data_IF_272739892545
#
_entry.id   IF_272739892545
#
_cell.length_a   1.000
_cell.length_b   1.000
_cell.length_c   1.000
_cell.angle_alpha   90.00
_cell.angle_beta   90.00
_cell.angle_gamma   90.00
#
_symmetry.space_group_name_H-M   'P 1'
#
loop_
_entity.id
_entity.type
_entity.pdbx_description
1 polymer ?
#
# COMPACT_ATOMS: atom_id res chain seq x y z
N UNK A 1 -13.52 -3.51 -3.62
CA UNK A 1 -12.85 -3.87 -2.19
C UNK A 1 -13.10 -4.96 -1.77
N UNK A 2 -14.37 -6.10 -2.08
CA UNK A 2 -14.24 -7.15 -1.72
C UNK A 2 -13.41 -7.91 -2.55
N UNK A 3 -12.99 -8.74 -2.52
CA UNK A 3 -12.28 -9.90 -2.98
C UNK A 3 -10.56 -9.55 -4.05
N UNK A 4 -10.43 -8.23 -3.66
CA UNK A 4 -8.93 -7.59 -4.26
C UNK A 4 -7.97 -7.40 -3.64
N UNK A 5 -6.70 -7.57 -3.67
CA UNK A 5 -5.61 -7.17 -2.82
C UNK A 5 -5.71 -5.77 -2.49
N UNK A 6 -5.34 -5.56 -1.33
CA UNK A 6 -6.02 -3.62 -1.16
C UNK A 6 -4.36 -3.72 -0.20
N UNK A 7 -4.10 -2.67 -0.30
CA UNK A 7 -2.46 -1.78 0.24
C UNK A 7 -3.44 -0.43 1.24
N UNK A 8 -3.17 -0.77 2.67
CA UNK A 8 -3.49 -0.37 3.92
C UNK A 8 -2.29 0.52 4.23
N UNK A 9 -2.45 1.96 5.00
CA UNK A 9 -1.24 2.46 5.25
C UNK A 9 -2.02 3.67 6.09
N UNK A 10 -0.94 4.12 7.36
CA UNK A 10 -0.94 5.20 7.58
C UNK A 10 -0.22 5.63 8.40
N UNK A 11 0.32 6.98 9.03
CA UNK A 11 1.46 7.42 9.84
C UNK A 11 1.67 7.13 11.13
N UNK A 12 2.87 6.68 11.39
CA UNK A 12 3.42 6.50 12.80
C UNK A 12 4.48 7.19 13.16
N UNK A 13 3.76 8.06 13.94
CA UNK A 13 5.31 9.13 14.65
C UNK A 13 5.91 9.62 13.31
N UNK A 14 7.38 9.38 13.10
CA UNK A 14 7.83 10.02 11.79
C UNK A 14 8.31 9.02 10.81
N UNK A 15 7.10 7.64 11.03
CA UNK A 15 6.90 6.75 9.82
C UNK A 15 5.72 5.95 9.17
N UNK A 16 5.56 5.20 8.26
CA UNK A 16 4.64 4.85 8.20
C UNK A 16 4.18 3.26 7.85
N UNK A 17 3.65 2.85 8.37
CA UNK A 17 3.12 1.31 8.44
C UNK A 17 1.99 1.41 7.74
N UNK A 18 2.29 0.02 6.56
CA UNK A 18 1.38 -0.83 6.00
C UNK A 18 1.58 -1.74 5.79
N UNK A 19 0.21 -2.38 5.53
CA UNK A 19 -0.22 -3.63 5.24
C UNK A 19 -0.86 -3.89 3.94
N UNK A 20 -0.68 -5.62 3.37
CA UNK A 20 -1.47 -5.68 3.07
C UNK A 20 -3.02 -6.83 2.83
N UNK A 21 -4.02 -6.12 2.53
CA UNK A 21 -5.32 -6.83 3.07
C UNK A 21 -6.30 -7.57 2.26
N UNK A 22 -6.96 -8.27 2.14
CA UNK A 22 -8.29 -8.82 1.19
C UNK A 22 -9.14 -9.31 2.50
N UNK A 23 -10.53 -9.33 2.01
CA UNK A 23 -11.80 -9.79 2.71
C UNK A 23 -12.78 -10.16 1.89
N UNK A 24 -13.44 -10.87 1.65
CA UNK A 24 -14.76 -11.54 1.40
C UNK A 24 -16.20 -10.57 1.52
N UNK A 25 -16.35 -10.00 2.77
CA UNK A 25 -16.87 -9.86 3.69
C UNK A 25 -16.87 -7.79 3.99
N UNK A 26 -17.89 -7.25 3.66
CA UNK A 26 -17.74 -6.08 4.52
C UNK A 26 -17.74 -5.44 5.97
N UNK A 27 -16.48 -5.03 5.84
CA UNK A 27 -16.05 -4.94 7.94
C UNK A 27 -14.07 -4.82 7.78
N UNK A 28 -13.38 -4.23 8.78
CA UNK A 28 -11.97 -4.22 8.45
C UNK A 28 -11.51 -5.53 8.24
N UNK A 29 -10.59 -4.85 6.67
CA UNK A 29 -9.80 -5.90 5.99
C UNK A 29 -9.14 -7.02 6.79
N UNK A 30 -8.85 -8.23 6.48
CA UNK A 30 -7.57 -9.15 7.07
C UNK A 30 -6.56 -8.85 6.61
N UNK A 31 -5.20 -9.02 7.36
CA UNK A 31 -4.33 -9.27 6.78
C UNK A 31 -3.92 -10.44 6.06
N UNK A 32 -3.25 -10.03 4.78
CA UNK A 32 -2.98 -11.47 3.67
C UNK A 32 -1.76 -11.49 3.29
N UNK A 33 -1.10 -12.42 3.29
CA UNK A 33 0.39 -12.70 2.81
C UNK A 33 0.49 -13.53 1.38
N UNK A 34 1.57 -13.52 1.23
CA UNK A 34 1.83 -14.31 -0.17
C UNK A 34 2.91 -13.99 -0.62
N UNK A 35 3.39 -13.73 -1.96
CA UNK A 35 4.71 -14.07 -2.84
C UNK A 35 4.83 -12.44 -3.35
N UNK A 36 3.71 -11.41 -3.14
CA UNK A 36 3.82 -10.12 -2.66
C UNK A 36 4.42 -9.63 -1.78
N UNK A 37 5.58 -8.21 -1.87
CA UNK A 37 5.98 -7.15 -0.82
C UNK A 37 5.93 -6.09 -1.37
N UNK A 38 5.56 -5.18 -0.12
CA UNK A 38 5.87 -3.76 -0.21
C UNK A 38 7.32 -3.47 0.15
N UNK A 39 8.14 -2.94 -0.49
CA UNK A 39 9.32 -2.06 0.51
C UNK A 39 9.31 -0.33 -0.04
N UNK A 40 9.35 -0.11 1.18
CA UNK A 40 9.59 1.71 1.09
C UNK A 40 10.65 2.06 0.31
N UNK A 41 9.87 3.67 -0.65
CA UNK A 41 11.56 4.21 -1.01
C UNK A 41 11.21 5.14 0.40
N UNK A 42 12.76 5.35 0.82
CA UNK A 42 12.41 6.41 1.89
C UNK A 42 12.82 7.70 1.54
N UNK A 43 13.02 8.36 0.28
CA UNK A 43 12.93 9.81 -0.19
C UNK A 43 12.01 10.38 -1.04
N UNK A 44 10.56 9.24 -0.50
CA UNK A 44 9.65 9.25 -1.11
C UNK A 44 8.64 8.93 0.70
N UNK A 45 8.90 8.46 1.43
CA UNK A 45 8.53 8.26 2.53
C UNK A 45 8.06 9.31 3.67
N UNK A 46 7.57 9.84 4.30
CA UNK A 46 7.96 10.40 5.28
C UNK A 46 6.68 11.50 5.91
N UNK A 47 6.71 12.06 7.32
CA UNK A 47 5.17 12.24 7.84
C UNK A 47 5.95 13.84 8.40
N UNK A 48 5.27 14.83 8.08
CA UNK A 48 5.38 16.16 8.59
C UNK A 48 4.43 16.55 9.58
N UNK A 49 4.09 18.08 9.70
CA UNK A 49 2.78 18.49 10.00
C UNK A 49 1.61 18.69 9.21
N UNK A 50 1.82 18.88 7.54
CA UNK A 50 0.97 18.97 7.14
C UNK A 50 0.26 17.51 6.28
N UNK A 51 1.06 16.78 6.26
CA UNK A 51 1.03 15.54 5.35
C UNK A 51 1.68 14.34 5.19
N UNK A 52 1.82 12.79 5.18
CA UNK A 52 2.34 12.23 5.15
C UNK A 52 2.32 11.68 3.46
N UNK A 53 3.75 11.12 3.26
CA UNK A 53 3.60 10.03 1.97
C UNK A 53 4.39 8.80 2.33
N UNK A 54 3.84 8.18 1.19
CA UNK A 54 4.51 6.61 1.02
C UNK A 54 4.65 5.99 -0.09
N UNK A 55 5.72 6.12 -0.79
CA UNK A 55 6.16 5.84 -1.94
C UNK A 55 6.91 4.65 -1.69
N UNK A 56 6.63 3.29 -2.22
CA UNK A 56 6.85 1.94 -2.09
C UNK A 56 6.96 1.25 -3.28
N UNK A 57 8.01 -0.18 -3.14
CA UNK A 57 7.90 -0.91 -4.41
C UNK A 57 7.18 -1.71 -4.13
N UNK A 58 5.99 -1.72 -4.89
CA UNK A 58 5.44 -3.72 -4.58
C UNK A 58 5.72 -4.36 -5.56
N UNK A 59 6.48 -5.11 -5.20
CA UNK A 59 6.47 -6.45 -5.79
C UNK A 59 6.02 -7.77 -5.83
N UNK A 60 5.57 -7.95 -7.37
CA UNK A 60 4.65 -9.45 -7.29
C UNK A 60 3.14 -8.95 -7.22
N UNK A 61 2.78 -8.15 -6.98
CA UNK A 61 1.43 -7.48 -6.44
C UNK A 61 0.74 -7.74 -7.83
N UNK A 62 0.90 -7.75 -9.13
CA UNK A 62 -0.05 -7.77 -10.10
C UNK A 62 -0.17 -9.43 -10.51
N UNK A 63 -1.20 -10.07 -9.37
CA UNK A 63 -1.45 -10.97 -9.86
C UNK A 63 -2.49 -11.28 -10.95
N UNK A 64 -2.68 -13.26 -11.37
CA UNK A 64 -3.19 -13.79 -11.95
C UNK A 64 -4.67 -14.09 -11.19
N UNK A 65 -5.01 -14.08 -10.17
CA UNK A 65 -6.19 -14.68 -9.83
C UNK A 65 -7.51 -13.68 -9.76
N UNK A 66 -7.60 -12.65 -10.54
CA UNK A 66 -8.35 -12.04 -10.38
C UNK A 66 -8.67 -11.33 -8.90
N UNK A 67 -7.32 -11.20 -8.36
CA UNK A 67 -7.43 -9.89 -7.11
C UNK A 67 -7.33 -8.61 -7.27
N UNK A 68 -6.62 -8.62 -8.97
CA UNK A 68 -5.78 -7.43 -8.82
C UNK A 68 -6.03 -6.89 -10.67
N UNK A 69 -5.66 -5.88 -11.01
CA UNK A 69 -5.40 -5.78 -12.72
C UNK A 69 -4.19 -6.85 -13.22
N UNK A 70 -4.72 -6.95 -14.58
CA UNK A 70 -3.59 -7.81 -15.14
C UNK A 70 -2.08 -6.93 -15.87
N UNK A 71 -1.34 -7.59 -15.93
CA UNK A 71 -0.30 -6.80 -16.44
C UNK A 71 -0.90 -6.45 -18.18
N UNK A 72 -1.74 -6.63 -18.69
CA UNK A 72 -2.25 -6.58 -20.19
C UNK A 72 -3.07 -5.42 -19.62
N UNK A 73 -3.59 -5.09 -19.38
CA UNK A 73 -4.93 -4.07 -18.36
C UNK A 73 -4.19 -2.65 -19.37
N UNK A 74 -4.84 -1.75 -19.84
CA UNK A 74 -4.76 -0.64 -20.05
C UNK A 74 -5.19 0.37 -19.48
N UNK A 75 -6.00 0.09 -18.96
CA UNK A 75 -6.84 1.13 -18.36
C UNK A 75 -8.16 0.73 -16.92
N UNK A 76 -7.51 -0.01 -16.45
CA UNK A 76 -8.19 -0.62 -14.98
C UNK A 76 -8.60 0.48 -13.84
N UNK A 77 -9.70 -0.02 -13.36
CA UNK A 77 -10.78 1.27 -12.49
C UNK A 77 -9.66 0.53 -11.29
N UNK A 78 -8.94 1.26 -10.64
CA UNK A 78 -8.38 1.20 -9.41
C UNK A 78 -8.82 2.33 -7.76
N UNK A 79 -9.36 1.74 -7.19
CA UNK A 79 -10.50 2.25 -5.71
C UNK A 79 -9.06 3.00 -4.89
N UNK A 80 -9.91 3.91 -4.35
CA UNK A 80 -9.06 4.47 -2.73
C UNK A 80 -9.92 4.50 -1.68
N UNK A 81 -9.72 4.95 -0.20
CA UNK A 81 -10.09 4.72 0.52
C UNK A 81 -10.06 5.87 1.57
N UNK A 82 -10.28 6.55 2.25
CA UNK A 82 -9.82 7.31 3.00
C UNK A 82 -10.42 7.52 4.27
N UNK A 83 -9.91 7.28 5.49
CA UNK A 83 -10.26 7.84 6.92
C UNK A 83 -9.29 8.55 7.80
N UNK A 84 -10.02 9.84 8.45
CA UNK A 84 -8.85 10.63 9.01
C UNK A 84 -8.36 10.20 10.61
N UNK A 85 -9.23 9.06 10.93
CA UNK A 85 -9.08 8.57 12.09
C UNK A 85 -8.27 7.19 11.85
N UNK A 86 -6.65 7.09 12.58
CA UNK A 86 -5.66 6.41 12.79
C UNK A 86 -6.50 4.96 13.50
N UNK A 87 -5.88 3.69 13.12
CA UNK A 87 -6.37 2.42 13.79
C UNK A 87 -5.85 2.97 15.33
N UNK A 88 -6.44 2.07 16.01
CA UNK A 88 -6.29 1.84 17.42
C UNK A 88 -5.15 1.27 17.76
N UNK A 89 -4.38 0.79 17.07
CA UNK A 89 -2.86 0.16 17.98
C UNK A 89 -2.03 0.38 16.17
N UNK A 90 -1.55 1.52 16.09
CA UNK A 90 -0.70 2.71 14.75
C UNK A 90 0.32 1.89 15.09
N UNK A 91 1.13 1.11 15.98
CA UNK A 91 2.26 0.66 15.23
C UNK A 91 2.41 -1.42 14.76
N UNK A 92 1.01 -1.33 15.06
CA UNK A 92 0.64 -3.15 14.72
C UNK A 92 0.21 -2.95 13.17
N UNK A 93 0.87 -3.39 12.01
CA UNK A 93 0.10 -3.81 10.69
C UNK A 93 -1.11 -4.08 10.79
N UNK A 94 -1.10 -5.09 11.57
CA UNK A 94 -2.29 -5.84 11.75
C UNK A 94 -3.94 -5.45 12.23
N UNK A 95 -3.53 -4.60 12.77
CA UNK A 95 -4.88 -3.06 13.71
C UNK A 95 -5.73 -3.61 13.10
N UNK A 96 -6.98 -3.35 13.35
CA UNK A 96 -8.35 -3.15 12.59
C UNK A 96 -8.38 -1.93 12.03
N UNK A 97 -9.00 -1.63 11.11
CA UNK A 97 -9.45 -0.39 10.66
C UNK A 97 -10.78 0.33 10.68
N UNK A 98 -10.95 1.50 11.00
CA UNK A 98 -12.57 1.90 10.99
C UNK A 98 -13.11 2.40 9.67
N UNK A 99 -14.16 1.61 9.34
CA UNK A 99 -14.72 2.25 7.69
C UNK A 99 -14.23 3.03 7.40
N UNK A 100 -13.79 3.59 6.26
CA UNK A 100 -13.72 4.73 5.47
C UNK A 100 -14.99 5.91 5.75
N UNK A 101 -14.12 7.26 5.54
CA UNK A 101 -15.23 8.35 5.74
C UNK A 101 -15.42 8.96 4.35
N UNK A 102 -14.02 8.65 2.98
CA UNK A 102 -14.50 8.75 1.79
C UNK A 102 -13.92 7.81 0.83
N UNK A 103 -14.32 7.58 -0.21
CA UNK A 103 -13.91 6.29 -1.14
C UNK A 103 -14.37 6.94 -2.47
N UNK A 104 -13.44 6.08 -3.42
CA UNK A 104 -14.45 6.07 -5.00
C UNK A 104 -13.09 5.17 -5.75
N UNK A 105 -13.45 5.31 -6.79
CA UNK A 105 -12.51 4.74 -8.10
C UNK A 105 -12.41 5.48 -8.97
N UNK A 106 -11.23 5.53 -9.77
CA UNK A 106 -10.87 6.32 -10.71
C UNK A 106 -9.85 5.37 -12.01
N UNK A 107 -9.90 5.72 -12.69
CA UNK A 107 -9.77 4.61 -14.37
C UNK A 107 -7.91 5.56 -14.50
N UNK A 108 -7.40 4.65 -14.86
CA UNK A 108 -5.90 4.95 -14.72
C UNK A 108 -5.54 4.56 -15.97
N UNK A 109 -4.78 5.38 -17.24
CA UNK A 109 -4.21 4.80 -18.14
C UNK A 109 -2.53 4.47 -17.91
N UNK A 110 -2.45 2.76 -17.87
CA UNK A 110 -1.23 2.32 -17.65
C UNK A 110 -0.21 2.44 -18.83
N UNK A 111 -0.84 2.81 -19.63
CA UNK A 111 0.34 2.88 -20.94
C UNK A 111 1.53 4.25 -20.72
N UNK A 112 0.77 5.33 -20.09
CA UNK A 112 1.44 6.29 -20.02
C UNK A 112 2.02 6.46 -18.51
N UNK A 113 1.84 5.21 -17.48
CA UNK A 113 2.08 4.90 -16.29
C UNK A 113 3.67 4.20 -16.65
N UNK A 114 4.04 3.86 -17.71
CA UNK A 114 5.02 3.04 -17.94
C UNK A 114 5.92 3.71 -17.85
N UNK A 115 7.88 3.81 -17.14
CA UNK A 115 8.87 4.86 -17.39
C UNK A 115 9.87 3.57 -17.75
N UNK A 116 10.99 4.00 -18.54
CA UNK A 116 11.90 3.63 -18.47
C UNK A 116 12.81 3.48 -17.32
N UNK A 117 12.33 4.96 -16.28
CA UNK A 117 13.71 5.32 -15.43
C UNK A 117 12.84 4.27 -14.02
N UNK A 118 11.97 2.87 -14.29
CA UNK A 118 11.84 2.10 -13.23
C UNK A 118 12.57 1.39 -12.47
N UNK A 119 13.99 0.92 -13.61
CA UNK A 119 14.79 0.30 -12.70
C UNK A 119 15.73 1.26 -12.03
N UNK A 120 15.68 2.42 -12.63
CA UNK A 120 16.57 3.65 -11.20
C UNK A 120 15.64 3.42 -10.16
N UNK A 121 14.32 3.57 -10.17
CA UNK A 121 13.47 4.14 -9.43
C UNK A 121 13.32 2.76 -8.12
N UNK A 122 13.21 1.85 -8.41
CA UNK A 122 12.92 0.35 -8.18
C UNK A 122 14.21 0.32 -7.41
N UNK A 123 15.54 0.29 -7.62
CA UNK A 123 16.35 0.32 -6.94
C UNK A 123 16.62 1.37 -5.45
N UNK A 124 15.71 1.90 -5.77
CA UNK A 124 15.73 3.34 -4.23
C UNK A 124 14.97 2.41 -3.07
N UNK A 125 14.35 0.92 -3.33
CA UNK A 125 13.66 0.38 -2.32
C UNK A 125 14.26 -0.39 -1.66
N UNK A 126 14.17 -0.24 -0.40
CA UNK A 126 15.60 -0.82 0.82
C UNK A 126 14.92 -1.12 1.48
N UNK A 127 14.79 -2.49 2.12
CA UNK A 127 14.08 -3.07 3.48
C UNK A 127 14.85 -2.24 4.42
N UNK A 128 13.36 -1.74 5.28
CA UNK A 128 14.03 -1.46 6.57
C UNK A 128 14.81 -2.35 7.27
N UNK A 129 16.14 -2.18 7.42
CA UNK A 129 16.78 -2.82 8.40
C UNK A 129 16.07 -2.44 9.83
N UNK A 130 15.74 -3.98 10.40
CA UNK A 130 15.17 -4.19 11.59
C UNK A 130 16.46 -3.57 12.40
N UNK A 131 16.51 -2.20 13.13
CA UNK A 131 17.43 -2.04 14.11
C UNK A 131 17.49 -2.90 14.90
N UNK A 132 18.92 -3.32 15.25
CA UNK A 132 18.89 -4.73 16.35
C UNK A 132 19.53 -3.73 17.20
N UNK A 133 18.96 -3.26 18.14
CA UNK A 133 19.03 -2.66 19.55
C UNK A 133 20.50 -3.27 20.28
N UNK A 134 21.13 -2.96 19.93
CA UNK A 134 22.57 -3.86 20.50
C UNK A 134 22.39 -2.85 21.79
N UNK A 135 21.93 -3.56 23.06
CA UNK A 135 21.85 -3.34 24.60
C UNK A 135 23.06 -2.39 25.51
#
# INVERSE_FOLDING_TARGET
MLNKLLIVAWPNSKDVVGSFRKTANYGSPAVTTGTFTQTPIANGTYVNSTHWTYTFLCSKCIQTDGTTFKTTDTAPSIGYALNTAAPSQVTNPASSVSKHTAQGKAIFDLSKARSEKFDTWKAYAVPKVAQSFQS
#
